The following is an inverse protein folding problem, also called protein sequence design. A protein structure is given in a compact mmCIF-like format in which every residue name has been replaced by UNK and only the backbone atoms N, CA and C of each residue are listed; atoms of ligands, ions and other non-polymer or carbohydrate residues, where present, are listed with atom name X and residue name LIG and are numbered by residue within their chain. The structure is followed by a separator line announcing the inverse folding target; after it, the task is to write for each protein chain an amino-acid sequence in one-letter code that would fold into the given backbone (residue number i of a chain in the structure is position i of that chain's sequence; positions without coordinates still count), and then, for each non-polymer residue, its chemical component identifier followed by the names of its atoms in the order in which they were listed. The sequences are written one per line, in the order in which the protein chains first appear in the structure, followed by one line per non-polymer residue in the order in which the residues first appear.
data_IF_707613265844
#
_entry.id   IF_707613265844
#
_cell.length_a   1.000
_cell.length_b   1.000
_cell.length_c   1.000
_cell.angle_alpha   90.00
_cell.angle_beta   90.00
_cell.angle_gamma   90.00
#
_symmetry.space_group_name_H-M   'P 1'
#
loop_
_entity.id
_entity.type
_entity.pdbx_description
1 polymer ?
#
# COMPACT_ATOMS: atom_id res chain seq x y z
N UNK A 1 -3.80 -58.22 -58.18
CA UNK A 1 -4.68 -57.74 -57.32
C UNK A 1 -4.28 -56.69 -56.64
N UNK A 2 -3.14 -56.85 -55.39
CA UNK A 2 -2.42 -56.35 -54.54
C UNK A 2 -2.33 -54.53 -55.26
N UNK A 3 -2.14 -54.33 -56.08
CA UNK A 3 -2.01 -52.98 -56.46
C UNK A 3 -3.42 -52.41 -56.56
N UNK A 4 -3.69 -53.05 -57.08
CA UNK A 4 -5.48 -52.35 -57.14
C UNK A 4 -6.04 -52.27 -55.32
N UNK A 5 -5.59 -53.22 -54.56
CA UNK A 5 -6.06 -52.57 -52.91
C UNK A 5 -5.38 -51.56 -52.55
N UNK A 6 -3.83 -52.04 -53.04
CA UNK A 6 -3.33 -50.66 -51.88
C UNK A 6 -3.51 -49.48 -53.04
N UNK A 7 -3.74 -49.26 -54.07
CA UNK A 7 -4.22 -48.04 -54.48
C UNK A 7 -5.88 -47.37 -54.15
N UNK A 8 -6.86 -48.39 -53.45
CA UNK A 8 -8.02 -48.23 -53.13
C UNK A 8 -7.55 -47.74 -51.54
N UNK A 9 -6.33 -47.99 -50.93
CA UNK A 9 -6.13 -47.80 -49.59
C UNK A 9 -5.85 -46.08 -49.62
N UNK A 10 -4.99 -45.84 -50.99
CA UNK A 10 -4.20 -45.03 -50.83
C UNK A 10 -5.27 -43.46 -50.96
N UNK A 11 -6.40 -44.12 -51.59
CA UNK A 11 -7.55 -43.09 -52.05
C UNK A 11 -8.07 -42.58 -50.88
N UNK A 12 -8.66 -43.55 -50.04
CA UNK A 12 -8.84 -43.73 -48.72
C UNK A 12 -8.71 -42.73 -47.67
N UNK A 13 -7.39 -42.96 -47.42
CA UNK A 13 -6.79 -42.30 -46.75
C UNK A 13 -6.15 -41.10 -47.02
N UNK A 14 -6.38 -40.64 -48.47
CA UNK A 14 -5.82 -39.02 -48.77
C UNK A 14 -7.40 -38.32 -48.72
N UNK A 15 -8.61 -39.71 -48.63
CA UNK A 15 -10.02 -38.47 -48.39
C UNK A 15 -10.43 -38.54 -46.89
N UNK A 16 -9.51 -39.37 -46.42
CA UNK A 16 -9.32 -39.26 -44.64
C UNK A 16 -8.67 -38.43 -44.33
N UNK A 17 -7.45 -38.13 -44.63
CA UNK A 17 -6.79 -36.75 -44.27
C UNK A 17 -7.10 -35.14 -44.92
N UNK A 18 -8.13 -35.58 -46.14
CA UNK A 18 -8.76 -34.55 -46.76
C UNK A 18 -9.73 -33.79 -45.92
N UNK A 19 -10.75 -34.98 -45.29
CA UNK A 19 -11.86 -34.70 -43.85
C UNK A 19 -11.30 -33.81 -42.75
N UNK A 20 -10.30 -34.67 -42.19
CA UNK A 20 -9.09 -33.92 -41.44
C UNK A 20 -9.02 -32.07 -41.48
N UNK A 21 -8.68 -32.02 -42.58
CA UNK A 21 -7.71 -30.75 -43.11
C UNK A 21 -9.41 -29.85 -43.02
N UNK A 22 -10.02 -30.19 -43.83
CA UNK A 22 -11.40 -29.81 -43.89
C UNK A 22 -12.40 -29.12 -42.20
N UNK A 23 -11.71 -30.05 -41.21
CA UNK A 23 -12.32 -29.48 -39.81
C UNK A 23 -10.96 -28.94 -39.26
N UNK A 24 -9.51 -28.82 -39.75
CA UNK A 24 -9.03 -28.14 -38.69
C UNK A 24 -8.39 -26.86 -39.33
N UNK A 25 -8.76 -26.35 -40.60
CA UNK A 25 -8.85 -25.28 -41.00
C UNK A 25 -10.06 -24.24 -40.25
N UNK A 26 -11.30 -24.53 -40.17
CA UNK A 26 -12.25 -24.00 -39.39
C UNK A 26 -11.71 -23.44 -37.94
N UNK A 27 -10.66 -24.61 -37.40
CA UNK A 27 -10.49 -24.51 -35.94
C UNK A 27 -9.37 -23.32 -35.53
N UNK A 28 -8.49 -23.87 -37.05
CA UNK A 28 -7.53 -22.40 -36.91
C UNK A 28 -7.68 -21.03 -36.95
N UNK A 29 -8.86 -20.75 -38.05
CA UNK A 29 -9.62 -20.08 -37.89
C UNK A 29 -10.44 -19.53 -36.48
N UNK A 30 -10.88 -19.94 -35.91
CA UNK A 30 -11.23 -19.54 -34.59
C UNK A 30 -10.41 -19.62 -33.58
N UNK A 31 -9.33 -20.17 -34.06
CA UNK A 31 -8.42 -19.58 -32.69
C UNK A 31 -7.16 -18.41 -32.86
N UNK A 32 -7.50 -18.09 -34.24
CA UNK A 32 -6.72 -16.59 -34.92
C UNK A 32 -7.78 -15.73 -34.52
N UNK A 33 -9.22 -15.69 -34.25
CA UNK A 33 -10.16 -14.90 -33.72
C UNK A 33 -9.94 -14.73 -32.82
N UNK A 34 -10.04 -15.83 -31.83
CA UNK A 34 -9.61 -15.37 -30.63
C UNK A 34 -7.87 -14.99 -29.83
N UNK A 35 -7.41 -14.77 -30.56
CA UNK A 35 -5.69 -14.56 -30.24
C UNK A 35 -6.21 -12.92 -30.54
N UNK A 36 -6.97 -12.25 -31.67
CA UNK A 36 -7.37 -10.86 -32.20
C UNK A 36 -8.25 -10.75 -31.18
N UNK A 37 -8.96 -11.22 -30.06
CA UNK A 37 -9.86 -10.49 -29.60
C UNK A 37 -9.35 -10.47 -28.12
N UNK A 38 -8.42 -11.90 -27.87
CA UNK A 38 -7.42 -11.42 -26.49
C UNK A 38 -6.89 -10.28 -26.63
N UNK A 39 -5.74 -9.92 -27.79
CA UNK A 39 -5.21 -8.85 -28.12
C UNK A 39 -6.00 -7.65 -27.92
N UNK A 40 -6.91 -7.77 -29.07
CA UNK A 40 -7.76 -6.54 -28.16
C UNK A 40 -8.08 -6.44 -26.55
N UNK A 41 -8.41 -7.12 -25.96
CA UNK A 41 -8.65 -6.92 -24.45
C UNK A 41 -7.60 -6.26 -23.91
N UNK A 42 -6.36 -7.19 -23.90
CA UNK A 42 -5.22 -6.88 -23.63
C UNK A 42 -4.91 -5.53 -23.53
N UNK A 43 -4.99 -4.82 -24.89
CA UNK A 43 -4.73 -3.30 -25.22
C UNK A 43 -5.92 -2.72 -24.03
N UNK A 44 -6.63 -2.83 -24.21
CA UNK A 44 -8.17 -1.85 -23.36
C UNK A 44 -7.33 -2.03 -22.03
N UNK A 45 -6.98 -3.34 -21.20
CA UNK A 45 -6.40 -3.77 -20.28
C UNK A 45 -5.23 -2.64 -19.51
N UNK A 46 -4.25 -2.69 -20.64
CA UNK A 46 -2.88 -1.68 -20.82
C UNK A 46 -3.59 -0.21 -20.58
N UNK A 47 -4.32 -0.06 -21.29
CA UNK A 47 -5.27 1.50 -21.31
C UNK A 47 -6.05 1.73 -19.61
N UNK A 48 -6.99 0.89 -19.32
CA UNK A 48 -6.78 0.68 -18.04
C UNK A 48 -6.05 0.77 -17.29
N UNK A 49 -4.78 0.06 -16.92
CA UNK A 49 -3.60 -0.28 -15.96
C UNK A 49 -3.07 0.73 -16.49
N UNK A 50 -2.79 1.99 -17.19
CA UNK A 50 -2.73 3.25 -17.15
C UNK A 50 -3.45 4.15 -16.18
N UNK A 51 -4.44 3.77 -16.83
CA UNK A 51 -5.60 5.08 -15.48
C UNK A 51 -5.77 4.94 -14.47
N UNK A 52 -5.31 3.38 -13.82
CA UNK A 52 -5.87 2.86 -12.27
C UNK A 52 -4.50 3.70 -12.17
N UNK A 53 -3.78 3.52 -12.74
CA UNK A 53 -2.02 4.07 -11.91
C UNK A 53 -2.17 5.70 -11.89
N UNK A 54 -2.84 6.10 -12.80
CA UNK A 54 -2.82 7.59 -12.71
C UNK A 54 -3.95 8.22 -11.51
N UNK A 55 -5.07 7.47 -11.49
CA UNK A 55 -5.93 8.44 -10.10
C UNK A 55 -5.28 7.43 -8.75
N UNK A 56 -4.51 6.56 -9.19
CA UNK A 56 -3.80 6.13 -7.51
C UNK A 56 -2.45 7.05 -7.31
N UNK A 57 -1.92 7.43 -8.02
CA UNK A 57 -0.79 8.90 -7.63
C UNK A 57 -1.97 9.77 -7.52
N UNK A 58 -3.00 10.46 -8.10
CA UNK A 58 -3.73 11.27 -7.69
C UNK A 58 -4.44 11.46 -6.35
N UNK A 59 -4.93 9.63 -5.70
CA UNK A 59 -4.92 9.75 -4.41
C UNK A 59 -4.19 10.06 -3.37
N UNK A 60 -3.30 9.54 -3.76
CA UNK A 60 -2.02 9.93 -2.49
C UNK A 60 -1.43 10.99 -2.85
N UNK A 61 -1.59 11.88 -4.10
CA UNK A 61 -1.35 13.25 -3.50
C UNK A 61 -2.55 13.80 -2.84
N UNK A 62 -3.50 13.47 -3.32
CA UNK A 62 -4.64 14.22 -1.69
C UNK A 62 -4.71 13.69 -0.72
N UNK A 63 -4.05 12.54 -0.29
CA UNK A 63 -3.64 11.87 0.54
C UNK A 63 -2.75 12.23 1.26
N UNK A 64 -1.91 13.36 0.76
CA UNK A 64 -0.59 14.07 1.29
C UNK A 64 -0.96 14.90 1.66
N UNK A 65 -2.05 15.88 0.53
CA UNK A 65 -2.35 16.91 0.87
C UNK A 65 -3.24 17.07 2.99
N UNK A 66 -3.93 16.43 2.21
CA UNK A 66 -5.37 15.81 3.57
C UNK A 66 -4.55 15.72 4.89
N UNK A 67 -3.24 14.80 5.06
CA UNK A 67 -2.25 14.84 5.96
C UNK A 67 -1.65 16.25 6.49
N UNK A 68 -1.04 16.68 5.85
CA UNK A 68 -0.36 18.10 5.58
C UNK A 68 -1.22 19.36 6.13
N UNK A 69 -2.67 18.95 5.89
CA UNK A 69 -3.86 20.23 6.53
C UNK A 69 -4.26 19.71 7.70
N UNK A 70 -3.99 18.13 7.90
CA UNK A 70 -4.49 18.37 9.48
C UNK A 70 -3.55 18.18 10.21
N UNK A 71 -2.02 18.23 9.56
CA UNK A 71 -0.85 18.78 10.71
C UNK A 71 -1.42 20.38 10.52
N UNK A 72 -1.33 21.07 10.02
CA UNK A 72 -1.38 22.74 9.98
C UNK A 72 -2.29 22.59 10.70
N UNK A 73 -3.92 22.08 10.29
CA UNK A 73 -5.07 22.21 11.93
C UNK A 73 -4.53 22.15 12.94
N UNK A 74 -3.98 20.81 13.22
CA UNK A 74 -2.98 20.52 15.11
C UNK A 74 -2.75 21.72 14.92
N UNK A 75 -1.41 22.38 14.29
CA UNK A 75 -0.80 23.13 14.69
C UNK A 75 -1.52 24.93 15.33
N UNK A 76 -2.85 24.77 14.53
CA UNK A 76 -3.57 25.63 14.24
C UNK A 76 -4.51 25.54 15.47
N UNK A 77 -4.67 24.94 15.93
CA UNK A 77 -5.61 24.65 17.02
C UNK A 77 -4.86 24.76 18.04
N UNK A 78 -3.53 24.05 18.46
CA UNK A 78 -2.58 24.34 19.50
C UNK A 78 -2.45 25.89 19.95
N UNK A 79 -1.91 26.54 18.78
CA UNK A 79 -1.64 28.09 18.61
C UNK A 79 -3.36 28.88 19.42
N UNK A 80 -4.17 28.28 19.07
CA UNK A 80 -5.68 28.89 19.40
C UNK A 80 -5.66 28.64 20.98
N UNK A 81 -5.28 27.40 21.39
CA UNK A 81 -5.31 27.10 22.47
C UNK A 81 -4.76 27.88 23.66
N UNK A 82 -3.28 28.39 23.27
CA UNK A 82 -2.75 28.92 23.60
C UNK A 82 -2.94 30.18 24.14
N UNK A 83 -3.67 31.34 23.22
CA UNK A 83 -3.74 32.30 22.92
C UNK A 83 -5.44 32.10 23.86
N UNK A 84 -6.06 31.65 24.13
CA UNK A 84 -7.20 31.48 24.75
C UNK A 84 -6.84 31.18 26.87
N UNK A 85 -5.46 30.07 27.22
CA UNK A 85 -4.73 30.34 28.17
C UNK A 85 -3.85 31.49 28.39
N UNK A 86 -3.81 32.14 27.62
CA UNK A 86 -2.89 33.95 27.54
C UNK A 86 -3.84 35.12 27.88
N UNK A 87 -5.14 34.76 26.89
CA UNK A 87 -6.58 35.38 27.49
C UNK A 87 -7.59 35.52 28.76
N UNK A 88 -7.16 34.09 29.06
CA UNK A 88 -7.44 33.88 30.48
C UNK A 88 -6.99 34.34 31.63
N UNK A 89 -5.83 34.41 31.27
CA UNK A 89 -4.70 34.44 32.30
C UNK A 89 -4.32 36.15 32.82
N UNK A 90 -4.54 37.04 31.03
CA UNK A 90 -4.75 37.77 31.68
C UNK A 90 -6.12 38.89 32.37
N UNK A 91 -7.35 38.63 31.78
CA UNK A 91 -8.63 38.35 32.62
C UNK A 91 -8.57 37.85 34.02
N UNK A 92 -7.85 36.98 34.16
CA UNK A 92 -7.83 36.61 35.68
C UNK A 92 -6.93 37.75 37.16
N UNK A 93 -6.37 38.79 36.45
CA UNK A 93 -5.79 39.70 36.87
C UNK A 93 -6.71 40.63 37.51
N UNK A 94 -7.54 40.93 36.45
CA UNK A 94 -8.69 41.68 37.17
C UNK A 94 -10.05 40.70 37.97
N UNK A 95 -9.33 41.62 39.38
CA UNK A 95 -10.58 40.65 40.67
C UNK A 95 -11.34 41.52 40.34
N UNK A 96 -12.62 40.84 39.70
CA UNK A 96 -14.24 41.17 39.88
C UNK A 96 -14.80 41.05 41.14
N UNK A 97 -14.42 42.04 42.03
CA UNK A 97 -15.03 41.64 43.73
C UNK A 97 -16.65 41.56 42.96
N UNK A 98 -17.06 39.74 43.06
CA UNK A 98 -18.23 39.57 43.21
C UNK A 98 -18.73 40.05 44.78
N UNK A 99 -18.96 41.21 45.02
CA UNK A 99 -19.78 41.95 46.16
C UNK A 99 -20.81 40.66 46.55
N UNK A 100 -19.91 40.18 47.94
CA UNK A 100 -20.75 39.68 48.95
C UNK A 100 -21.15 38.13 48.85
N UNK A 101 -19.77 37.85 49.67
CA UNK A 101 -19.68 36.54 50.36
C UNK A 101 -18.46 36.72 51.40
N UNK A 102 -19.17 36.99 52.82
CA UNK A 102 -18.61 36.66 53.91
C UNK A 102 -17.39 35.73 54.21
N UNK A 103 -16.38 36.32 54.83
CA UNK A 103 -15.56 36.22 55.98
C UNK A 103 -14.45 35.36 55.95
N UNK A 104 -12.96 35.48 56.51
CA UNK A 104 -12.12 34.81 56.33
C UNK A 104 -12.09 34.29 57.88
N UNK A 105 -12.28 32.75 57.75
CA UNK A 105 -12.47 31.78 58.83
C UNK A 105 -11.13 31.91 59.36
N UNK A 106 -10.09 31.74 60.36
CA UNK A 106 -8.91 31.77 60.85
C UNK A 106 -8.97 30.30 61.39
N UNK A 107 -8.93 29.06 61.08
CA UNK A 107 -8.44 28.08 62.36
C UNK A 107 -6.80 27.27 61.95
N UNK A 108 -6.50 26.87 62.87
CA UNK A 108 -5.15 25.95 63.20
C UNK A 108 -4.74 24.85 62.50
N UNK A 109 -4.39 24.70 62.02
CA UNK A 109 -2.91 23.70 61.62
C UNK A 109 -3.08 22.77 63.15
N UNK A 110 -3.80 21.20 62.87
CA UNK A 110 -3.19 20.20 63.60
C UNK A 110 -2.53 19.27 62.72
N UNK A 111 -1.35 17.92 63.01
CA UNK A 111 -1.81 16.72 62.14
C UNK A 111 -1.88 15.82 62.01
N UNK A 112 -2.33 14.76 61.53
CA UNK A 112 -3.06 13.59 61.79
C UNK A 112 -2.15 12.51 60.85
N UNK A 113 -1.47 11.71 61.27
CA UNK A 113 -0.43 10.81 60.72
C UNK A 113 -1.56 9.63 59.90
N UNK A 114 -0.97 8.87 59.16
CA UNK A 114 -0.76 7.94 58.64
C UNK A 114 -2.17 7.23 57.89
N UNK A 115 -2.41 7.03 56.50
CA UNK A 115 -2.80 6.18 55.72
C UNK A 115 -1.52 5.68 54.84
N UNK A 116 -1.04 4.37 54.71
CA UNK A 116 0.11 4.00 53.71
C UNK A 116 -0.36 3.92 52.51
N UNK A 117 -0.41 4.04 51.50
CA UNK A 117 -0.70 4.20 50.17
C UNK A 117 0.37 3.11 49.67
N UNK A 118 0.51 1.69 49.76
CA UNK A 118 1.64 1.26 49.26
C UNK A 118 1.40 1.30 47.27
N UNK A 119 2.20 2.15 46.89
CA UNK A 119 3.08 2.05 45.60
C UNK A 119 3.85 0.52 45.13
N UNK A 120 3.04 -0.07 44.34
CA UNK A 120 4.62 -0.83 43.75
C UNK A 120 5.27 -0.20 42.79
N UNK A 121 6.51 -1.14 42.26
CA UNK A 121 7.13 0.11 41.66
C UNK A 121 7.17 -0.59 40.88
N UNK A 122 6.76 -0.01 39.61
CA UNK A 122 6.71 -0.58 37.85
C UNK A 122 8.15 0.21 37.82
N UNK A 123 9.02 -0.79 37.12
CA UNK A 123 10.17 -0.14 36.82
C UNK A 123 10.63 1.07 35.63
N UNK A 124 11.16 2.42 36.53
CA UNK A 124 11.49 3.02 35.54
C UNK A 124 12.58 2.94 35.02
N UNK A 125 12.65 2.42 33.74
CA UNK A 125 13.45 2.23 32.25
C UNK A 125 13.73 3.92 31.58
N UNK A 126 15.37 3.84 31.82
CA UNK A 126 16.08 5.30 31.84
C UNK A 126 15.95 5.33 30.05
N UNK A 127 15.81 6.16 29.91
CA UNK A 127 16.00 6.83 27.83
C UNK A 127 17.25 6.56 28.12
N UNK A 128 18.20 5.59 27.26
CA UNK A 128 18.88 5.74 26.68
C UNK A 128 19.34 6.97 25.51
N UNK A 129 20.29 7.68 25.16
CA UNK A 129 20.13 7.90 24.12
C UNK A 129 21.33 7.59 22.74
N UNK A 130 20.33 6.79 22.16
CA UNK A 130 21.14 6.66 20.82
C UNK A 130 20.59 7.17 19.56
N UNK A 131 21.49 8.49 19.49
CA UNK A 131 21.27 8.82 17.73
C UNK A 131 21.70 8.00 16.73
N UNK A 132 20.98 7.94 15.88
CA UNK A 132 20.80 7.17 14.96
C UNK A 132 20.32 8.56 13.53
N UNK A 133 21.52 8.84 12.96
CA UNK A 133 21.49 9.96 11.82
C UNK A 133 20.45 9.23 11.00
N UNK A 134 19.28 10.12 11.01
CA UNK A 134 18.47 10.01 9.33
C UNK A 134 19.79 9.93 8.06
N UNK A 135 20.15 8.94 7.58
CA UNK A 135 20.37 8.57 6.06
C UNK A 135 19.97 8.74 5.50
N UNK A 136 20.06 9.83 4.67
CA UNK A 136 19.25 9.80 3.11
C UNK A 136 19.38 8.21 2.49
N UNK A 137 20.05 7.64 2.98
CA UNK A 137 19.59 6.14 2.55
C UNK A 137 19.08 5.05 3.15
N UNK A 138 18.41 5.50 4.15
CA UNK A 138 17.42 4.98 4.64
C UNK A 138 15.78 5.37 4.26
N UNK A 139 15.63 6.72 3.42
CA UNK A 139 15.05 7.13 2.85
C UNK A 139 14.55 6.78 1.79
N UNK A 140 15.95 6.17 1.04
CA UNK A 140 15.20 5.73 -0.49
C UNK A 140 15.22 4.53 -0.59
N UNK A 141 15.46 3.66 0.98
CA UNK A 141 14.61 2.02 0.44
C UNK A 141 13.51 2.28 0.82
N UNK A 142 12.83 3.20 1.66
CA UNK A 142 11.02 3.13 1.88
C UNK A 142 10.60 3.60 -0.08
N UNK A 143 11.42 4.19 -0.32
CA UNK A 143 10.68 4.98 -1.96
C UNK A 143 10.95 3.47 -3.17
N UNK A 144 11.20 2.55 -2.69
CA UNK A 144 11.64 1.21 -3.05
C UNK A 144 10.38 0.02 -2.82
N UNK A 145 9.19 0.89 -2.95
CA UNK A 145 8.40 -0.16 -3.10
C UNK A 145 7.96 -1.22 -4.56
N UNK A 146 7.87 -2.35 -3.92
CA UNK A 146 7.79 -3.18 -4.91
C UNK A 146 8.15 -3.02 -6.69
N UNK A 147 9.43 -3.01 -6.94
CA UNK A 147 9.92 -3.48 -7.90
C UNK A 147 10.25 -4.90 -8.49
N UNK A 148 9.02 -5.54 -9.23
CA UNK A 148 9.37 -6.30 -9.29
C UNK A 148 10.33 -7.32 -10.89
N UNK A 149 11.77 -6.84 -10.49
CA UNK A 149 12.82 -7.15 -11.10
C UNK A 149 12.88 -8.32 -11.85
N UNK A 150 12.41 -7.62 -13.16
CA UNK A 150 12.43 -9.22 -14.46
C UNK A 150 14.19 -9.06 -14.74
N UNK A 151 15.29 -8.13 -14.21
CA UNK A 151 16.78 -8.54 -14.61
C UNK A 151 17.16 -10.26 -14.50
N UNK A 152 16.12 -10.67 -13.07
CA UNK A 152 16.95 -12.07 -12.35
C UNK A 152 16.21 -13.07 -13.11
N UNK A 153 15.97 -12.76 -14.38
CA UNK A 153 15.69 -14.04 -15.57
C UNK A 153 17.00 -14.15 -16.17
N UNK A 154 18.20 -14.37 -15.94
CA UNK A 154 19.62 -14.89 -16.59
C UNK A 154 19.55 -16.32 -16.77
N UNK A 155 20.10 -16.70 -17.37
CA UNK A 155 20.20 -18.39 -17.78
C UNK A 155 20.37 -18.96 -16.20
N UNK A 156 19.65 -19.68 -15.90
CA UNK A 156 20.02 -20.63 -14.39
C UNK A 156 20.50 -21.80 -15.23
N UNK A 157 20.97 -22.70 -13.86
CA UNK A 157 21.68 -23.78 -14.35
C UNK A 157 20.26 -24.85 -14.80
N UNK A 158 19.53 -24.55 -15.19
CA UNK A 158 18.05 -25.68 -15.80
C UNK A 158 18.27 -25.01 -17.16
N UNK A 159 18.89 -24.16 -17.95
CA UNK A 159 19.00 -23.95 -19.47
C UNK A 159 20.00 -24.35 -20.23
N UNK A 160 20.95 -25.12 -19.46
CA UNK A 160 22.37 -25.70 -19.72
C UNK A 160 21.76 -27.73 -20.52
N UNK A 161 20.77 -27.79 -19.82
CA UNK A 161 20.08 -29.25 -19.63
C UNK A 161 19.39 -29.37 -21.27
N UNK A 162 18.77 -28.11 -21.59
CA UNK A 162 17.75 -28.01 -22.46
C UNK A 162 18.64 -27.55 -23.88
N UNK A 163 19.83 -27.32 -23.78
CA UNK A 163 20.83 -27.21 -25.17
C UNK A 163 21.70 -28.59 -25.49
N UNK A 164 21.75 -29.48 -24.89
CA UNK A 164 22.58 -30.35 -25.26
C UNK A 164 21.38 -31.88 -25.88
N UNK A 165 20.04 -31.16 -25.69
CA UNK A 165 19.24 -31.89 -26.74
C UNK A 165 18.37 -31.71 -27.71
N UNK A 166 19.10 -30.76 -28.46
CA UNK A 166 18.99 -29.81 -30.09
C UNK A 166 19.78 -30.08 -31.19
#
# INVERSE_FOLDING_TARGET
AEISSMSGDTVKAAQDAGDMLGRLVPDIRKTAELVSEISAACREQDIGASQINEAIQQLDKVTQQNAGASEQMSATSEELAAQAEELQASIAFFKVDAAGSGRPGTHKAQPKTAAKVQKTPAAVRKPTPQGRGQTVSAQQQRLKGFALDMSMGGPDAGDDDFRESA
#
